data_IF_958789983685
#
_entry.id   IF_958789983685
#
_cell.length_a   1.000
_cell.length_b   1.000
_cell.length_c   1.000
_cell.angle_alpha   90.00
_cell.angle_beta   90.00
_cell.angle_gamma   90.00
#
_symmetry.space_group_name_H-M   'P 1'
#
loop_
_entity.id
_entity.type
_entity.pdbx_description
1 polymer ?
#
# COMPACT_ATOMS: atom_id res chain seq x y z
N UNK A 1 21.22 49.61 32.37
CA UNK A 1 21.43 48.66 33.20
C UNK A 1 22.94 48.01 34.08
N UNK A 2 23.21 48.14 35.03
CA UNK A 2 24.35 47.92 35.20
C UNK A 2 24.57 46.51 35.61
N UNK A 3 26.03 46.08 35.30
CA UNK A 3 26.13 44.92 35.66
C UNK A 3 26.82 44.61 36.69
N UNK A 4 26.52 43.95 37.73
CA UNK A 4 27.59 43.36 38.76
C UNK A 4 27.76 42.42 38.74
N UNK A 5 29.65 42.16 39.03
CA UNK A 5 29.76 40.47 38.85
C UNK A 5 30.15 40.12 40.30
N UNK A 6 29.41 38.74 40.34
CA UNK A 6 29.22 38.00 41.19
C UNK A 6 30.46 37.00 41.35
N UNK A 7 30.99 36.35 39.97
CA UNK A 7 32.16 35.75 39.63
C UNK A 7 33.31 36.07 38.58
N UNK A 8 34.47 35.91 38.96
CA UNK A 8 35.35 36.67 38.27
C UNK A 8 36.19 35.81 38.18
N UNK A 9 36.70 35.28 36.81
CA UNK A 9 38.04 34.52 36.66
C UNK A 9 39.74 35.09 37.22
N UNK A 10 40.64 34.49 37.22
CA UNK A 10 42.14 35.32 37.51
C UNK A 10 42.56 36.11 36.84
N UNK A 11 42.16 36.46 35.88
CA UNK A 11 42.13 37.24 34.22
C UNK A 11 41.51 38.54 34.34
N UNK A 12 40.10 38.18 35.26
CA UNK A 12 39.38 39.48 35.31
C UNK A 12 37.85 39.17 34.16
N UNK A 13 38.18 38.49 33.85
CA UNK A 13 36.60 37.85 33.11
C UNK A 13 35.49 37.68 34.28
N UNK A 14 34.46 38.24 33.58
CA UNK A 14 33.01 37.80 34.86
C UNK A 14 32.47 36.54 34.02
N UNK A 15 32.39 35.69 34.77
CA UNK A 15 31.79 34.64 34.56
C UNK A 15 30.38 34.48 35.21
N UNK A 16 29.70 35.18 36.28
CA UNK A 16 28.57 35.04 36.42
C UNK A 16 27.99 36.91 37.22
N UNK A 17 27.10 37.47 36.62
CA UNK A 17 26.71 38.66 37.44
C UNK A 17 25.38 38.92 37.70
N UNK A 18 24.89 39.81 38.13
CA UNK A 18 23.14 40.25 38.94
C UNK A 18 23.37 41.45 37.17
N UNK A 19 21.86 41.45 36.68
CA UNK A 19 21.61 42.58 36.37
C UNK A 19 20.60 43.21 36.87
N UNK A 20 21.11 44.65 37.33
CA UNK A 20 20.90 45.65 38.20
C UNK A 20 20.24 46.99 37.21
N UNK A 21 18.30 47.40 37.63
CA UNK A 21 18.46 48.61 36.90
C UNK A 21 18.96 49.77 37.67
N UNK A 22 19.04 50.85 36.73
CA UNK A 22 19.52 52.43 37.71
C UNK A 22 18.53 52.62 38.69
N UNK A 23 19.27 53.34 39.87
CA UNK A 23 18.51 53.66 41.09
C UNK A 23 17.37 54.70 40.51
N UNK A 24 16.11 54.21 40.99
CA UNK A 24 14.88 55.22 40.61
C UNK A 24 14.78 54.69 38.71
N UNK A 25 15.12 53.66 38.33
CA UNK A 25 14.55 53.40 36.85
C UNK A 25 12.75 52.27 37.35
N UNK A 26 12.23 52.12 36.46
CA UNK A 26 11.05 51.18 36.36
C UNK A 26 12.05 49.92 36.56
N UNK A 27 12.79 49.00 36.20
CA UNK A 27 13.38 47.90 36.14
C UNK A 27 14.19 48.14 37.73
N UNK A 28 14.68 49.06 38.36
CA UNK A 28 15.36 48.69 39.29
C UNK A 28 14.40 49.04 41.12
N UNK A 29 13.18 49.26 40.71
CA UNK A 29 12.00 49.63 41.40
C UNK A 29 11.06 48.02 41.29
N UNK A 30 11.06 47.79 40.28
CA UNK A 30 9.81 46.12 39.86
C UNK A 30 10.04 45.11 39.49
N UNK A 31 11.65 44.75 38.84
CA UNK A 31 12.19 43.78 38.16
C UNK A 31 12.50 42.63 39.29
N UNK A 32 12.49 41.49 38.98
CA UNK A 32 13.01 40.84 39.56
C UNK A 32 14.47 40.16 39.63
N UNK A 33 15.05 40.08 40.65
CA UNK A 33 16.10 39.73 40.86
C UNK A 33 16.74 38.81 39.90
N UNK A 34 17.92 38.81 38.98
CA UNK A 34 18.25 38.13 37.82
C UNK A 34 19.63 38.17 37.93
N UNK A 35 20.16 36.66 37.97
CA UNK A 35 21.44 36.23 37.53
C UNK A 35 22.06 35.76 36.44
N UNK A 36 22.88 35.82 35.91
CA UNK A 36 22.89 35.20 34.71
C UNK A 36 24.50 34.74 34.80
N UNK A 37 24.31 33.58 34.71
CA UNK A 37 25.65 32.60 34.44
C UNK A 37 26.08 32.66 33.33
N UNK A 38 27.12 33.54 32.51
CA UNK A 38 27.92 33.33 31.64
C UNK A 38 28.62 32.33 31.11
N UNK A 39 29.55 31.65 31.87
CA UNK A 39 30.12 30.72 31.93
C UNK A 39 29.11 29.08 32.25
N UNK A 40 28.41 28.54 31.57
CA UNK A 40 27.88 26.95 32.37
C UNK A 40 28.70 26.16 32.50
N UNK A 41 29.96 25.73 32.31
CA UNK A 41 31.02 24.90 33.09
C UNK A 41 31.31 25.17 34.70
N UNK A 42 30.59 26.58 35.34
CA UNK A 42 30.23 26.52 36.78
C UNK A 42 29.31 25.54 37.40
N UNK A 43 28.33 25.52 36.34
CA UNK A 43 27.03 25.23 37.17
C UNK A 43 26.56 23.19 36.40
N UNK A 44 27.72 22.65 35.47
CA UNK A 44 27.83 21.41 34.73
C UNK A 44 27.71 20.21 35.59
N UNK A 45 27.30 19.49 35.35
CA UNK A 45 27.80 18.28 36.45
C UNK A 45 29.05 17.65 36.68
N UNK A 46 30.07 18.08 35.75
CA UNK A 46 31.57 18.02 35.17
C UNK A 46 32.14 19.01 36.46
N UNK A 47 31.84 20.43 36.01
CA UNK A 47 32.24 21.20 37.41
C UNK A 47 31.42 20.92 38.84
N UNK A 48 30.39 20.77 39.22
CA UNK A 48 29.53 20.21 39.99
C UNK A 48 30.30 19.38 41.03
N UNK A 49 31.30 18.05 40.25
CA UNK A 49 31.96 17.44 40.69
C UNK A 49 33.37 18.23 41.46
N UNK A 50 33.67 18.96 41.65
CA UNK A 50 34.15 19.83 42.04
C UNK A 50 34.05 20.43 43.49
N UNK A 51 33.79 20.21 45.24
CA UNK A 51 33.13 20.64 46.05
C UNK A 51 33.34 22.17 46.37
N UNK A 52 34.66 22.55 45.43
CA UNK A 52 34.86 24.24 45.73
C UNK A 52 34.13 24.90 44.62
N UNK A 53 33.87 24.65 43.49
CA UNK A 53 33.42 24.90 42.17
C UNK A 53 32.02 24.69 42.45
N UNK A 54 30.97 23.07 43.45
CA UNK A 54 30.08 23.01 43.61
C UNK A 54 29.36 24.43 44.27
N UNK A 55 30.47 24.40 46.03
CA UNK A 55 30.34 26.08 46.93
C UNK A 55 29.86 27.25 46.06
N UNK A 56 30.27 27.27 45.14
CA UNK A 56 30.14 28.54 44.49
C UNK A 56 28.85 28.23 43.56
N UNK A 57 28.67 27.23 43.07
CA UNK A 57 27.29 27.13 42.04
C UNK A 57 26.14 27.60 43.26
N UNK A 58 26.34 26.76 44.15
CA UNK A 58 25.72 27.17 45.62
C UNK A 58 25.20 28.84 45.88
N UNK A 59 26.33 29.40 45.98
CA UNK A 59 26.30 30.42 46.64
C UNK A 59 25.78 31.54 45.38
N UNK A 60 25.94 30.82 44.15
CA UNK A 60 24.76 32.09 43.13
C UNK A 60 23.23 31.65 43.36
N UNK A 61 22.96 30.24 43.31
CA UNK A 61 21.68 30.12 43.58
C UNK A 61 21.07 30.90 45.26
N UNK A 62 21.56 30.81 46.17
CA UNK A 62 21.67 31.49 47.32
C UNK A 62 21.32 33.10 47.13
N UNK A 63 22.31 33.36 46.19
CA UNK A 63 22.48 35.16 45.77
C UNK A 63 21.79 34.93 44.94
N UNK A 64 20.66 34.51 43.90
CA UNK A 64 19.35 34.67 43.11
C UNK A 64 18.63 34.96 43.80
N UNK A 65 18.44 33.89 44.77
CA UNK A 65 16.98 33.56 46.06
C UNK A 65 16.66 34.83 47.01
N UNK A 66 15.96 34.76 47.29
CA UNK A 66 15.60 35.63 48.32
C UNK A 66 15.49 34.60 49.63
N UNK A 67 16.34 34.69 50.46
CA UNK A 67 16.46 34.37 51.72
C UNK A 67 17.09 32.40 51.50
N UNK A 68 16.85 31.88 53.13
CA UNK A 68 17.30 30.52 53.00
C UNK A 68 16.06 29.41 52.69
N UNK A 69 14.94 29.66 52.57
CA UNK A 69 14.24 28.96 52.54
C UNK A 69 13.30 29.38 51.01
N UNK A 70 14.33 29.09 50.15
CA UNK A 70 13.56 29.86 48.81
C UNK A 70 13.25 28.36 48.16
N UNK A 71 12.30 28.04 47.53
CA UNK A 71 12.05 27.04 46.43
C UNK A 71 12.41 26.58 45.00
N UNK A 72 13.58 26.47 44.98
CA UNK A 72 14.18 26.11 43.57
C UNK A 72 13.19 25.28 42.50
N UNK A 73 13.02 25.80 41.38
CA UNK A 73 12.23 25.29 40.19
C UNK A 73 13.22 25.32 38.84
N UNK A 74 13.57 23.89 37.91
CA UNK A 74 14.77 24.42 37.39
C UNK A 74 13.53 24.02 36.38
N UNK A 75 13.78 25.10 35.18
CA UNK A 75 12.73 25.15 33.88
C UNK A 75 13.92 24.92 32.42
N UNK A 76 13.49 23.82 32.62
CA UNK A 76 13.92 23.40 31.24
C UNK A 76 13.22 23.62 29.70
N UNK A 77 12.16 24.36 29.81
CA UNK A 77 11.60 24.41 28.54
C UNK A 77 12.46 25.08 27.29
N UNK A 78 13.18 26.08 27.60
CA UNK A 78 14.44 26.44 26.79
C UNK A 78 15.24 25.64 26.16
N UNK A 79 15.16 24.60 26.78
CA UNK A 79 16.63 23.48 26.85
C UNK A 79 15.65 22.38 26.05
N UNK A 80 14.20 22.71 25.50
CA UNK A 80 13.44 21.71 24.33
C UNK A 80 13.01 20.19 25.41
N UNK A 81 13.68 20.13 26.59
CA UNK A 81 12.65 18.88 27.81
C UNK A 81 11.58 19.27 27.98
N UNK A 82 10.71 20.36 27.82
CA UNK A 82 9.50 20.27 28.29
C UNK A 82 8.88 19.71 27.07
N UNK A 83 7.79 18.83 26.96
CA UNK A 83 6.69 18.75 26.33
C UNK A 83 6.91 17.89 24.96
N UNK A 84 8.04 17.59 24.56
CA UNK A 84 8.39 17.54 23.02
C UNK A 84 8.05 15.61 23.02
N UNK A 85 6.85 15.67 23.18
CA UNK A 85 6.44 14.04 23.05
C UNK A 85 6.68 13.34 21.57
N UNK A 86 7.88 12.51 21.88
CA UNK A 86 8.34 12.03 21.06
C UNK A 86 7.24 11.32 20.11
N UNK A 87 7.47 11.18 18.97
CA UNK A 87 6.32 10.22 17.42
C UNK A 87 6.29 9.18 17.89
N UNK A 88 7.31 8.54 18.16
CA UNK A 88 7.32 6.87 18.91
C UNK A 88 6.51 7.13 20.19
N UNK A 89 6.57 7.73 20.87
CA UNK A 89 5.78 8.19 21.82
C UNK A 89 4.50 8.14 21.99
N UNK A 90 4.30 8.83 21.13
CA UNK A 90 2.59 9.17 20.36
C UNK A 90 2.09 7.92 19.57
N UNK A 91 2.98 7.23 18.75
CA UNK A 91 2.54 5.85 18.08
C UNK A 91 2.28 4.63 19.25
N UNK A 92 2.66 4.95 21.08
CA UNK A 92 2.18 3.81 21.63
C UNK A 92 0.95 4.80 22.59
N UNK A 93 0.40 5.60 22.28
CA UNK A 93 -0.54 6.61 23.25
C UNK A 93 -2.36 6.34 22.52
N UNK A 94 -3.49 6.25 22.85
CA UNK A 94 -4.58 6.39 22.46
C UNK A 94 -4.72 8.01 21.70
N UNK A 95 -4.70 8.20 20.35
CA UNK A 95 -5.84 7.20 19.67
C UNK A 95 -5.07 6.48 18.57
N UNK A 96 -3.53 6.65 18.26
CA UNK A 96 -2.75 6.15 17.97
C UNK A 96 -2.36 4.54 17.67
N UNK A 97 -2.69 4.22 18.53
CA UNK A 97 -2.03 2.81 19.28
C UNK A 97 -2.42 1.59 18.65
N UNK A 98 -4.27 1.68 18.44
CA UNK A 98 -5.05 1.13 17.34
C UNK A 98 -4.21 0.87 16.13
N UNK A 99 -3.85 1.97 15.36
CA UNK A 99 -3.18 1.89 13.90
C UNK A 99 -1.90 1.39 14.34
N UNK A 100 -0.93 1.56 15.30
CA UNK A 100 0.77 0.91 15.45
C UNK A 100 -0.05 -0.75 15.67
N UNK A 101 -1.15 -1.43 16.57
CA UNK A 101 -1.41 -2.72 16.18
C UNK A 101 -1.76 -3.08 15.18
N UNK A 102 -2.38 -2.23 14.14
CA UNK A 102 -3.11 -2.84 13.23
C UNK A 102 -1.75 -3.09 12.19
N UNK A 103 -0.82 -2.44 12.23
CA UNK A 103 0.78 -2.24 11.46
C UNK A 103 1.47 -3.45 11.99
N UNK A 104 1.48 -3.68 13.24
CA UNK A 104 2.69 -4.67 13.40
C UNK A 104 1.66 -6.01 13.29
N UNK A 105 0.39 -6.19 13.33
CA UNK A 105 -0.43 -7.17 12.77
C UNK A 105 -0.29 -7.84 11.15
N UNK A 106 -0.24 -6.58 10.33
CA UNK A 106 0.08 -6.82 9.04
C UNK A 106 1.34 -6.94 8.71
N UNK A 107 2.46 -6.90 9.60
CA UNK A 107 3.75 -6.57 9.53
C UNK A 107 3.99 -7.93 9.53
N UNK A 108 3.48 -8.71 10.61
CA UNK A 108 3.26 -9.76 10.91
C UNK A 108 2.85 -11.14 10.32
N UNK A 109 1.71 -10.48 9.55
CA UNK A 109 1.04 -11.36 8.52
C UNK A 109 2.18 -11.66 7.34
N UNK A 110 2.53 -10.41 6.47
CA UNK A 110 3.54 -9.92 5.31
C UNK A 110 4.65 -11.32 5.83
N UNK A 111 5.27 -11.12 7.11
CA UNK A 111 6.50 -12.01 7.57
C UNK A 111 6.26 -13.23 7.33
N UNK A 112 4.99 -13.63 7.70
CA UNK A 112 4.59 -14.95 7.99
C UNK A 112 4.22 -15.51 6.83
N UNK A 113 4.24 -14.30 5.65
CA UNK A 113 3.10 -14.92 4.50
C UNK A 113 4.66 -15.48 3.58
N UNK A 114 6.03 -14.50 3.94
CA UNK A 114 7.10 -14.35 2.90
C UNK A 114 7.94 -15.88 3.90
N UNK A 115 7.74 -16.36 4.83
CA UNK A 115 8.67 -17.64 5.87
C UNK A 115 7.28 -18.47 4.78
N UNK A 116 6.15 -18.44 5.24
CA UNK A 116 5.44 -19.74 4.30
C UNK A 116 5.88 -19.78 3.04
N UNK A 117 6.56 -18.80 2.26
CA UNK A 117 6.36 -18.68 0.83
C UNK A 117 7.75 -19.52 0.56
N UNK A 118 7.90 -21.04 0.35
CA UNK A 118 8.73 -21.73 -0.42
C UNK A 118 8.46 -21.39 -1.66
N UNK A 119 8.89 -21.47 -2.90
CA UNK A 119 8.86 -21.68 -3.84
C UNK A 119 9.11 -19.99 -5.12
N UNK A 120 9.72 -20.54 -5.68
CA UNK A 120 9.92 -19.21 -6.64
C UNK A 120 8.55 -19.22 -7.60
N UNK A 121 8.09 -18.02 -8.07
CA UNK A 121 7.05 -17.43 -8.43
C UNK A 121 6.86 -18.33 -9.67
N UNK A 122 5.51 -18.94 -9.61
CA UNK A 122 5.32 -19.96 -10.67
C UNK A 122 5.22 -18.99 -11.86
N UNK A 123 6.15 -18.72 -12.79
CA UNK A 123 6.58 -17.98 -13.71
C UNK A 123 5.07 -18.13 -14.94
N UNK A 124 4.38 -17.32 -14.76
CA UNK A 124 3.23 -17.31 -15.44
C UNK A 124 4.18 -17.27 -17.33
N UNK A 125 3.72 -18.31 -17.22
CA UNK A 125 4.27 -19.28 -18.46
C UNK A 125 4.09 -17.53 -19.59
N UNK A 126 5.03 -17.57 -20.27
CA UNK A 126 4.60 -16.34 -21.22
C UNK A 126 3.70 -16.46 -22.22
N UNK A 127 2.48 -15.89 -22.02
CA UNK A 127 1.30 -15.82 -22.89
C UNK A 127 1.50 -15.43 -23.69
N UNK A 128 2.33 -16.31 -24.79
CA UNK A 128 2.61 -16.20 -26.24
C UNK A 128 1.42 -15.99 -26.92
N UNK A 129 0.85 -14.94 -27.23
CA UNK A 129 -0.56 -15.15 -28.32
C UNK A 129 -1.80 -13.87 -27.84
N UNK A 130 -1.02 -13.21 -27.05
CA UNK A 130 -2.59 -11.86 -26.31
C UNK A 130 -3.00 -10.81 -27.33
N UNK A 131 -3.37 -10.98 -28.64
CA UNK A 131 -4.38 -10.12 -29.40
C UNK A 131 -5.52 -10.38 -29.49
N UNK A 132 -5.46 -11.40 -30.44
CA UNK A 132 -6.36 -12.17 -31.03
C UNK A 132 -7.34 -13.35 -30.02
N UNK A 133 -6.69 -13.72 -29.56
CA UNK A 133 -7.56 -14.87 -28.06
C UNK A 133 -8.73 -13.76 -27.50
N UNK A 134 -7.71 -12.62 -26.86
CA UNK A 134 -8.17 -11.76 -26.04
C UNK A 134 -9.72 -10.93 -26.36
N UNK A 135 -9.39 -10.27 -27.48
CA UNK A 135 -10.61 -9.86 -28.90
C UNK A 135 -11.59 -11.03 -28.79
N UNK A 136 -11.92 -12.69 -29.33
CA UNK A 136 -12.29 -13.50 -28.89
C UNK A 136 -13.16 -13.90 -27.35
N UNK A 137 -12.24 -14.04 -26.75
CA UNK A 137 -13.06 -14.42 -25.18
C UNK A 137 -13.61 -13.25 -24.94
N UNK A 138 -13.04 -11.87 -25.28
CA UNK A 138 -14.13 -10.35 -24.91
C UNK A 138 -15.31 -10.62 -25.93
N UNK A 139 -15.27 -11.00 -27.00
CA UNK A 139 -16.46 -11.09 -27.76
C UNK A 139 -17.55 -12.06 -27.29
N UNK A 140 -16.77 -13.28 -26.94
CA UNK A 140 -17.45 -13.89 -26.85
C UNK A 140 -18.80 -14.04 -25.19
N UNK A 141 -17.27 -13.53 -24.42
CA UNK A 141 -18.10 -13.07 -22.75
C UNK A 141 -19.52 -11.91 -23.31
N UNK A 142 -19.12 -11.25 -24.10
CA UNK A 142 -20.23 -9.76 -24.64
C UNK A 142 -21.83 -10.96 -24.77
N UNK A 143 -21.39 -11.81 -25.79
CA UNK A 143 -21.99 -12.62 -26.25
C UNK A 143 -22.90 -13.80 -25.69
N UNK A 144 -23.10 -13.76 -24.63
CA UNK A 144 -22.85 -14.66 -23.35
C UNK A 144 -23.76 -14.26 -22.77
N UNK A 145 -23.01 -13.03 -21.91
CA UNK A 145 -24.11 -12.03 -21.08
C UNK A 145 -25.27 -11.33 -21.96
N UNK A 146 -24.97 -11.05 -23.43
CA UNK A 146 -26.72 -10.41 -23.70
C UNK A 146 -27.54 -11.48 -23.92
N UNK A 147 -27.38 -12.93 -23.69
CA UNK A 147 -28.11 -14.04 -24.23
C UNK A 147 -28.52 -14.06 -25.46
N UNK A 148 -28.21 -13.36 -26.41
CA UNK A 148 -28.56 -13.23 -27.63
C UNK A 148 -27.85 -14.46 -28.74
N UNK A 149 -28.23 -16.12 -28.09
CA UNK A 149 -27.34 -17.07 -28.68
C UNK A 149 -28.07 -16.95 -30.29
N UNK A 150 -29.31 -16.95 -30.40
CA UNK A 150 -29.84 -16.88 -31.62
C UNK A 150 -29.36 -16.28 -32.71
N UNK A 151 -28.20 -14.98 -32.81
CA UNK A 151 -27.59 -14.33 -33.38
C UNK A 151 -26.63 -15.56 -33.83
N UNK A 152 -26.00 -16.25 -32.80
CA UNK A 152 -24.87 -17.44 -33.88
C UNK A 152 -24.92 -18.66 -34.27
N UNK A 153 -26.76 -18.72 -34.78
CA UNK A 153 -26.93 -19.98 -35.10
C UNK A 153 -26.88 -20.41 -36.67
N UNK A 154 -26.92 -19.33 -37.13
CA UNK A 154 -26.57 -19.22 -38.97
C UNK A 154 -25.33 -19.44 -39.05
N UNK A 155 -24.16 -18.04 -38.26
CA UNK A 155 -23.21 -18.08 -38.62
C UNK A 155 -21.92 -19.23 -37.79
N UNK A 156 -22.16 -19.91 -37.07
CA UNK A 156 -22.12 -21.45 -36.18
C UNK A 156 -22.57 -22.38 -37.40
N UNK A 157 -23.79 -22.41 -38.25
CA UNK A 157 -24.02 -23.43 -39.19
C UNK A 157 -23.07 -23.02 -40.63
N UNK A 158 -22.56 -21.70 -40.75
CA UNK A 158 -22.02 -21.66 -42.01
C UNK A 158 -20.30 -22.27 -41.49
N UNK A 159 -19.90 -21.67 -40.46
CA UNK A 159 -18.63 -22.21 -40.14
C UNK A 159 -18.40 -23.47 -39.96
N UNK A 160 -19.41 -24.34 -39.55
CA UNK A 160 -19.61 -25.66 -38.96
C UNK A 160 -19.15 -26.71 -40.57
N UNK A 161 -20.03 -26.18 -41.55
CA UNK A 161 -20.33 -26.46 -43.03
C UNK A 161 -18.82 -26.72 -43.57
N UNK A 162 -18.17 -25.23 -43.39
CA UNK A 162 -17.04 -24.83 -44.25
C UNK A 162 -15.82 -26.16 -43.28
N UNK A 163 -15.79 -26.46 -42.19
CA UNK A 163 -15.20 -27.47 -41.23
C UNK A 163 -15.37 -28.99 -41.47
N UNK A 164 -16.65 -28.96 -41.82
CA UNK A 164 -16.93 -30.43 -42.26
C UNK A 164 -16.65 -30.82 -43.73
N UNK A 165 -16.68 -29.81 -44.80
CA UNK A 165 -16.35 -30.04 -46.23
C UNK A 165 -15.08 -30.23 -46.13
N UNK A 166 -14.05 -29.43 -45.56
CA UNK A 166 -12.27 -29.18 -45.54
C UNK A 166 -12.14 -30.57 -44.93
N UNK A 167 -12.79 -31.03 -44.14
CA UNK A 167 -12.41 -32.51 -43.44
C UNK A 167 -13.27 -33.77 -44.51
N UNK A 168 -13.80 -33.46 -45.07
CA UNK A 168 -14.41 -34.41 -46.25
C UNK A 168 -13.77 -34.00 -47.72
N UNK A 169 -13.04 -33.50 -47.82
CA UNK A 169 -11.88 -32.91 -48.91
C UNK A 169 -12.85 -32.17 -49.90
N UNK A 170 -14.03 -31.82 -49.65
CA UNK A 170 -14.52 -31.25 -50.53
C UNK A 170 -14.50 -29.80 -51.27
N UNK A 171 -14.34 -29.99 -52.54
CA UNK A 171 -13.54 -28.07 -53.06
C UNK A 171 -14.71 -27.24 -53.10
N UNK A 172 -16.24 -27.48 -53.85
CA UNK A 172 -17.56 -27.35 -53.76
C UNK A 172 -18.24 -27.98 -52.44
N UNK A 173 -18.87 -27.08 -51.56
CA UNK A 173 -19.34 -27.46 -50.40
C UNK A 173 -20.89 -27.12 -49.98
N UNK A 174 -21.84 -27.46 -51.21
CA UNK A 174 -23.31 -27.35 -51.01
C UNK A 174 -23.97 -28.35 -49.97
N UNK A 175 -24.61 -28.39 -49.51
CA UNK A 175 -25.60 -29.01 -48.39
C UNK A 175 -25.47 -31.02 -48.89
N UNK A 176 -26.27 -30.87 -50.23
CA UNK A 176 -26.24 -32.34 -50.81
C UNK A 176 -24.87 -32.94 -51.08
N UNK A 177 -23.99 -32.14 -51.18
CA UNK A 177 -22.38 -32.97 -51.69
C UNK A 177 -21.92 -33.13 -50.41
N UNK A 178 -22.04 -32.27 -49.44
CA UNK A 178 -21.63 -32.65 -48.01
C UNK A 178 -22.85 -33.83 -47.49
N UNK A 179 -23.53 -33.60 -47.73
CA UNK A 179 -24.79 -35.27 -47.38
C UNK A 179 -24.75 -36.27 -48.12
N UNK A 180 -23.93 -36.75 -49.28
CA UNK A 180 -23.84 -37.98 -50.22
C UNK A 180 -21.71 -38.00 -49.77
N UNK A 181 -21.33 -36.86 -49.66
CA UNK A 181 -20.42 -37.44 -48.83
C UNK A 181 -19.84 -37.98 -47.69
N UNK A 182 -20.96 -37.60 -46.63
CA UNK A 182 -20.97 -38.22 -45.41
C UNK A 182 -21.91 -39.26 -45.27
N UNK A 183 -22.42 -39.70 -46.10
CA UNK A 183 -23.23 -41.05 -46.15
C UNK A 183 -22.24 -42.04 -46.64
N UNK A 184 -21.30 -41.94 -47.57
CA UNK A 184 -20.13 -42.54 -47.78
C UNK A 184 -19.34 -43.05 -46.97
N UNK A 185 -18.84 -42.07 -46.04
CA UNK A 185 -17.75 -42.64 -45.34
C UNK A 185 -18.49 -42.60 -43.99
N UNK A 186 -19.49 -42.29 -43.22
CA UNK A 186 -19.86 -42.67 -42.22
C UNK A 186 -21.50 -43.16 -42.12
N UNK A 187 -22.23 -44.24 -42.92
CA UNK A 187 -23.07 -44.94 -43.34
C UNK A 187 -23.73 -45.01 -41.55
N UNK A 188 -24.82 -44.00 -41.40
CA UNK A 188 -25.91 -44.21 -40.39
C UNK A 188 -25.60 -43.09 -39.49
N UNK A 189 -24.61 -41.98 -39.95
CA UNK A 189 -25.48 -40.59 -39.63
C UNK A 189 -26.30 -39.94 -39.99
N UNK A 190 -27.16 -39.49 -39.39
CA UNK A 190 -28.24 -38.28 -40.33
C UNK A 190 -27.58 -37.17 -40.57
N UNK A 191 -27.74 -37.00 -41.88
CA UNK A 191 -27.48 -35.90 -43.14
C UNK A 191 -26.84 -34.74 -42.42
N UNK A 192 -25.92 -34.09 -42.74
CA UNK A 192 -25.47 -32.44 -42.16
C UNK A 192 -26.62 -31.19 -42.28
N UNK A 193 -27.30 -31.72 -43.75
CA UNK A 193 -28.20 -30.42 -43.66
C UNK A 193 -29.31 -30.70 -42.51
N UNK A 194 -29.85 -31.43 -42.38
CA UNK A 194 -30.78 -31.69 -41.01
C UNK A 194 -30.52 -31.06 -40.19
N UNK A 195 -29.14 -31.80 -39.27
CA UNK A 195 -28.31 -30.82 -38.34
C UNK A 195 -28.20 -29.64 -38.22
N UNK A 196 -27.99 -29.21 -39.33
CA UNK A 196 -27.53 -27.62 -40.03
C UNK A 196 -29.17 -26.92 -39.48
N UNK A 197 -30.14 -27.38 -40.30
CA UNK A 197 -31.54 -27.32 -40.55
C UNK A 197 -31.80 -27.03 -39.05
N UNK A 198 -31.41 -27.82 -37.91
CA UNK A 198 -32.06 -28.15 -36.41
C UNK A 198 -31.30 -26.68 -35.92
N UNK A 199 -30.35 -26.29 -35.74
CA UNK A 199 -29.66 -25.10 -34.89
C UNK A 199 -29.65 -23.62 -35.75
N UNK A 200 -30.05 -24.04 -36.91
CA UNK A 200 -30.79 -22.71 -37.77
C UNK A 200 -32.58 -22.32 -37.10
N UNK A 201 -33.36 -23.47 -36.88
CA UNK A 201 -34.44 -23.45 -36.55
C UNK A 201 -34.74 -23.07 -34.74
N UNK A 202 -33.55 -23.35 -33.70
CA UNK A 202 -33.70 -23.67 -32.66
C UNK A 202 -33.87 -22.38 -32.27
N UNK A 203 -34.40 -21.89 -31.13
CA UNK A 203 -35.17 -20.41 -30.79
C UNK A 203 -34.39 -20.63 -28.98
N UNK A 204 -34.90 -21.43 -28.26
CA UNK A 204 -34.16 -22.05 -26.80
C UNK A 204 -32.88 -22.02 -26.92
N UNK A 205 -31.97 -21.33 -25.77
CA UNK A 205 -30.71 -21.21 -25.43
C UNK A 205 -29.80 -22.89 -25.49
N UNK A 206 -30.81 -23.90 -24.80
CA UNK A 206 -30.71 -25.44 -24.78
C UNK A 206 -30.52 -26.05 -26.05
N UNK A 207 -31.83 -25.23 -26.66
CA UNK A 207 -31.41 -26.50 -27.81
C UNK A 207 -30.41 -25.68 -28.88
N UNK A 208 -30.33 -24.96 -29.14
CA UNK A 208 -29.19 -23.75 -30.00
C UNK A 208 -27.80 -24.60 -29.45
N UNK A 209 -27.67 -24.65 -28.14
CA UNK A 209 -26.40 -25.54 -27.70
C UNK A 209 -26.37 -26.91 -27.92
N UNK A 210 -27.19 -27.53 -27.90
CA UNK A 210 -27.73 -29.13 -28.44
C UNK A 210 -27.51 -29.43 -29.67
N UNK A 211 -27.88 -28.87 -30.66
CA UNK A 211 -27.69 -28.44 -31.88
C UNK A 211 -26.10 -28.31 -32.21
N UNK A 212 -25.54 -27.07 -31.78
CA UNK A 212 -24.24 -26.65 -31.81
C UNK A 212 -23.39 -27.52 -31.59
N UNK A 213 -23.58 -28.80 -30.78
CA UNK A 213 -22.77 -29.37 -29.93
C UNK A 213 -23.15 -31.24 -30.83
N UNK A 214 -24.35 -31.41 -31.65
CA UNK A 214 -24.15 -32.29 -32.72
C UNK A 214 -23.88 -32.09 -34.28
N UNK A 215 -23.27 -31.29 -34.39
CA UNK A 215 -22.54 -30.14 -35.44
C UNK A 215 -20.88 -30.40 -34.82
N UNK A 216 -20.74 -30.22 -33.77
CA UNK A 216 -18.94 -30.51 -33.67
C UNK A 216 -18.60 -31.64 -33.09
N UNK A 217 -19.48 -32.78 -33.00
CA UNK A 217 -19.52 -33.88 -32.65
C UNK A 217 -19.27 -34.59 -34.10
N UNK A 218 -19.89 -34.35 -35.24
CA UNK A 218 -19.79 -34.64 -36.60
C UNK A 218 -18.50 -34.49 -37.35
N UNK A 219 -18.38 -33.32 -36.86
CA UNK A 219 -16.58 -32.44 -37.49
C UNK A 219 -15.74 -33.19 -36.22
N UNK A 220 -15.55 -33.81 -35.43
CA UNK A 220 -14.79 -34.57 -34.75
C UNK A 220 -14.57 -35.66 -35.15
N UNK A 221 -15.81 -36.32 -35.32
CA UNK A 221 -15.56 -37.85 -36.20
C UNK A 221 -15.27 -37.94 -37.37
N UNK A 222 -15.14 -36.95 -37.93
CA UNK A 222 -14.97 -36.86 -39.27
C UNK A 222 -13.41 -37.11 -39.55
N UNK A 223 -12.51 -36.16 -38.48
CA UNK A 223 -11.09 -35.73 -38.08
C UNK A 223 -10.21 -37.46 -37.25
N UNK A 224 -11.37 -38.27 -36.44
CA UNK A 224 -10.50 -39.35 -36.16
C UNK A 224 -10.38 -40.32 -37.27
#
# INVERSE_FOLDING_TARGET
DTLEPLISDGAGHVLAFNVLGEEGSEFYENAHWTVIVAEPDIVNNWGLADPARAAAALALVRAAGFGEDTRVVFDLTLNGFSGAQNLLSLAFRPPFLAATLCLILALLVVGWRAFMRFGAVAASVPETGFGKQRLVRNGAGLVLRAKRLRLLTQPYAALARRRIARALGLRHADDEAIDAALAARLPGEPPFSARARTLRDAEAPDDILRAARALDELARKLKA
#
